data_IF_954162093490
#
_entry.id   IF_954162093490
#
_cell.length_a   1.000
_cell.length_b   1.000
_cell.length_c   1.000
_cell.angle_alpha   90.00
_cell.angle_beta   90.00
_cell.angle_gamma   90.00
#
_symmetry.space_group_name_H-M   'P 1'
#
loop_
_entity.id
_entity.type
_entity.pdbx_description
1 polymer ?
#
# COMPACT_ATOMS: atom_id res chain seq x y z
N UNK A 1 20.39 15.76 -7.64
CA UNK A 1 19.30 16.40 -8.12
C UNK A 1 18.41 15.83 -8.43
N UNK A 2 18.76 14.28 -9.20
CA UNK A 2 17.69 13.64 -9.85
C UNK A 2 17.57 12.52 -8.65
N UNK A 3 17.95 12.73 -7.33
CA UNK A 3 17.93 11.61 -5.73
C UNK A 3 16.50 12.68 -5.37
N UNK A 4 16.58 13.99 -5.35
CA UNK A 4 15.72 14.25 -4.67
C UNK A 4 14.23 14.30 -5.49
N UNK A 5 14.27 14.91 -6.74
CA UNK A 5 13.67 14.30 -7.85
C UNK A 5 12.27 13.65 -7.36
N UNK A 6 13.27 12.05 -7.26
CA UNK A 6 12.62 11.13 -7.38
C UNK A 6 12.18 10.49 -5.66
N UNK A 7 12.66 11.20 -5.12
CA UNK A 7 12.09 11.41 -3.87
C UNK A 7 10.95 11.50 -3.67
N UNK A 8 10.83 12.87 -4.43
CA UNK A 8 9.66 13.47 -4.38
C UNK A 8 8.38 13.23 -4.59
N UNK A 9 9.04 12.27 -6.10
CA UNK A 9 7.73 11.34 -6.89
C UNK A 9 7.55 10.21 -6.05
N UNK A 10 8.27 9.33 -5.19
CA UNK A 10 7.91 8.45 -4.35
C UNK A 10 7.27 8.81 -3.56
N UNK A 11 7.65 10.09 -2.74
CA UNK A 11 6.59 10.42 -1.75
C UNK A 11 5.54 10.69 -2.19
N UNK A 12 4.61 11.39 -3.44
CA UNK A 12 3.44 11.45 -3.90
C UNK A 12 2.81 10.30 -4.44
N UNK A 13 3.31 9.18 -4.75
CA UNK A 13 2.91 7.90 -5.31
C UNK A 13 2.59 6.90 -4.03
N UNK A 14 3.77 6.92 -3.14
CA UNK A 14 3.11 7.09 -1.55
C UNK A 14 2.19 7.53 -0.80
N UNK A 15 1.57 8.21 -0.91
CA UNK A 15 0.22 9.27 -0.53
C UNK A 15 -0.44 8.73 -0.91
N UNK A 16 -0.82 8.48 -2.40
CA UNK A 16 -1.74 8.19 -3.44
C UNK A 16 -2.04 6.81 -3.23
N UNK A 17 -0.92 5.92 -3.05
CA UNK A 17 -0.94 4.15 -2.77
C UNK A 17 -1.86 4.06 -1.74
N UNK A 18 -1.34 4.85 -0.30
CA UNK A 18 -2.11 4.67 0.88
C UNK A 18 -3.34 5.18 0.86
N UNK A 19 -3.44 6.51 0.07
CA UNK A 19 -4.86 6.88 0.09
C UNK A 19 -5.90 5.48 -0.80
N UNK A 20 -5.72 5.08 -1.96
CA UNK A 20 -6.24 4.09 -2.42
C UNK A 20 -6.30 2.72 -1.85
N UNK A 21 -5.69 2.45 -0.69
CA UNK A 21 -5.47 1.19 0.01
C UNK A 21 -6.88 1.68 1.23
N UNK A 22 -6.63 2.73 1.55
CA UNK A 22 -7.88 3.10 2.41
C UNK A 22 -8.82 3.37 1.85
N UNK A 23 -9.20 4.00 0.85
CA UNK A 23 -10.40 3.58 -0.19
C UNK A 23 -11.00 2.07 -0.19
N UNK A 24 -10.18 1.66 -0.83
CA UNK A 24 -10.32 -0.14 -1.04
C UNK A 24 -10.63 -0.48 0.17
N UNK A 25 -10.19 -0.58 1.11
CA UNK A 25 -10.26 -0.92 2.46
C UNK A 25 -12.04 -0.77 3.04
N UNK A 26 -12.30 0.60 3.07
CA UNK A 26 -13.78 1.45 2.91
C UNK A 26 -14.89 0.60 1.99
N UNK A 27 -14.24 0.54 0.84
CA UNK A 27 -15.46 -0.12 0.03
C UNK A 27 -15.64 -1.52 0.20
N UNK A 28 -14.85 -2.39 0.87
CA UNK A 28 -15.09 -4.09 1.03
C UNK A 28 -15.28 -3.53 2.70
N UNK A 29 -15.68 -2.81 3.32
CA UNK A 29 -16.01 -2.77 4.63
C UNK A 29 -14.96 -3.91 5.60
N UNK A 30 -13.75 -3.83 4.97
CA UNK A 30 -12.83 -4.33 5.47
C UNK A 30 -11.78 -4.05 7.13
N UNK A 31 -12.62 -2.82 7.09
CA UNK A 31 -12.32 -1.91 8.52
C UNK A 31 -13.60 -2.11 9.78
N UNK A 32 -12.94 -2.70 10.69
CA UNK A 32 -13.59 -2.38 11.94
C UNK A 32 -13.36 -1.08 12.97
N UNK A 33 -12.32 -1.40 13.46
CA UNK A 33 -12.11 -0.26 14.36
C UNK A 33 -11.56 1.15 13.64
N UNK A 34 -10.70 1.18 12.50
CA UNK A 34 -10.16 2.75 11.68
C UNK A 34 -8.85 2.50 12.21
N UNK A 35 -7.76 1.01 12.96
CA UNK A 35 -6.74 1.34 13.28
C UNK A 35 -5.96 0.85 12.18
N UNK A 36 -6.81 -0.15 11.46
CA UNK A 36 -5.90 -0.18 9.89
C UNK A 36 -5.61 0.86 9.23
N UNK A 37 -6.24 1.91 9.07
CA UNK A 37 -6.23 2.92 7.99
C UNK A 37 -5.28 4.02 8.38
N UNK A 38 -5.86 4.08 9.72
CA UNK A 38 -4.18 4.76 10.74
C UNK A 38 -2.99 4.47 10.71
N UNK A 39 -2.80 2.83 10.49
CA UNK A 39 -1.51 2.50 10.42
C UNK A 39 -0.46 2.79 9.46
N UNK A 40 -1.46 2.80 7.96
CA UNK A 40 -0.92 3.16 6.76
C UNK A 40 -0.01 4.25 6.60
N UNK A 41 0.98 4.37 6.55
CA UNK A 41 2.34 5.00 6.06
C UNK A 41 3.31 4.97 4.90
N UNK A 42 3.64 5.53 4.22
CA UNK A 42 3.84 5.57 3.15
C UNK A 42 5.53 6.11 3.47
N UNK A 43 6.39 5.88 2.91
CA UNK A 43 8.49 6.22 3.75
C UNK A 43 8.86 6.14 2.04
N UNK A 44 9.58 6.92 1.84
CA UNK A 44 10.34 7.21 0.57
C UNK A 44 11.72 7.26 0.78
N UNK A 45 12.44 6.60 0.61
CA UNK A 45 14.03 6.64 0.73
C UNK A 45 15.04 6.81 -0.81
N UNK A 46 15.29 7.59 -0.89
CA UNK A 46 15.96 8.15 -2.37
C UNK A 46 15.69 6.71 -2.98
N UNK A 47 15.54 6.00 -3.75
CA UNK A 47 15.30 5.23 -4.67
C UNK A 47 14.21 3.68 -4.40
N UNK A 48 13.56 4.31 -3.03
CA UNK A 48 12.74 3.00 -2.91
C UNK A 48 11.28 3.51 -2.17
N UNK A 49 10.38 2.90 -2.31
CA UNK A 49 9.21 3.42 -2.16
C UNK A 49 8.61 1.78 -0.79
N UNK A 50 8.46 2.53 -0.24
CA UNK A 50 7.93 1.35 1.28
C UNK A 50 6.41 1.71 1.65
N UNK A 51 5.48 1.28 1.87
CA UNK A 51 4.27 1.14 2.70
C UNK A 51 4.64 0.34 3.52
N UNK A 52 4.23 1.27 5.25
CA UNK A 52 4.29 0.09 6.35
C UNK A 52 2.92 0.59 7.04
N UNK A 53 2.86 -0.85 8.06
CA UNK A 53 1.55 -0.71 8.52
C UNK A 53 1.29 -2.03 9.53
N UNK A 54 0.35 -2.07 10.15
CA UNK A 54 0.22 -3.15 11.18
C UNK A 54 -0.19 -4.53 10.69
N UNK A 55 0.48 -5.61 11.12
CA UNK A 55 0.10 -7.27 10.79
C UNK A 55 -1.16 -7.56 10.30
N UNK A 56 -2.12 -6.64 10.94
CA UNK A 56 -3.66 -6.83 10.35
C UNK A 56 -3.61 -6.80 8.98
N UNK A 57 -2.84 -5.20 8.07
CA UNK A 57 -3.66 -5.47 7.07
C UNK A 57 -2.96 -6.40 6.16
N UNK A 58 -1.78 -6.83 6.43
CA UNK A 58 -1.71 -8.23 5.99
C UNK A 58 -2.56 -9.44 5.51
N UNK A 59 -3.44 -10.05 6.96
CA UNK A 59 -4.34 -10.33 6.82
C UNK A 59 -5.46 -9.86 5.88
N UNK A 60 -6.01 -9.12 6.09
CA UNK A 60 -6.79 -7.90 5.21
C UNK A 60 -6.63 -8.33 3.71
N UNK A 61 -5.05 -8.38 2.92
CA UNK A 61 -5.01 -8.28 2.04
C UNK A 61 -5.13 -9.71 1.43
N UNK A 62 -4.03 -10.51 2.13
CA UNK A 62 -4.01 -12.29 2.10
C UNK A 62 -5.10 -12.69 2.50
N UNK A 63 -6.11 -12.12 3.37
CA UNK A 63 -7.17 -13.43 4.21
C UNK A 63 -6.22 -14.54 5.37
N UNK A 64 -7.27 -15.30 5.21
CA UNK A 64 -6.68 -16.27 5.83
C UNK A 64 -6.89 -17.99 5.90
N UNK A 65 -5.78 -18.92 5.62
CA UNK A 65 -6.03 -20.25 5.99
C UNK A 65 -6.84 -20.61 6.87
N UNK A 66 -7.81 -21.81 6.79
CA UNK A 66 -8.32 -22.30 8.03
C UNK A 66 -7.40 -22.92 8.82
N UNK A 67 -7.62 -22.84 10.01
CA UNK A 67 -6.44 -23.45 11.17
C UNK A 67 -6.81 -22.92 12.32
N UNK A 68 -6.65 -23.25 13.51
CA UNK A 68 -6.66 -23.24 15.16
C UNK A 68 -6.50 -21.88 15.54
N UNK A 69 -7.49 -21.10 16.32
CA UNK A 69 -7.92 -19.58 16.96
C UNK A 69 -6.91 -19.66 17.79
N UNK A 70 -5.81 -18.69 18.20
CA UNK A 70 -5.32 -18.67 19.72
C UNK A 70 -6.04 -17.75 20.70
N UNK A 71 -6.23 -17.54 21.59
CA UNK A 71 -6.70 -16.53 22.93
C UNK A 71 -6.25 -15.00 22.09
N UNK A 72 -5.80 -14.37 21.63
CA UNK A 72 -5.03 -13.47 21.34
C UNK A 72 -6.21 -13.25 19.77
N UNK A 73 -6.48 -14.51 19.17
CA UNK A 73 -7.83 -14.07 18.30
C UNK A 73 -8.73 -14.31 18.16
N UNK A 74 -9.03 -15.12 19.47
CA UNK A 74 -10.55 -14.88 20.02
C UNK A 74 -10.49 -13.79 20.92
N UNK A 75 -9.94 -12.95 21.09
CA UNK A 75 -10.04 -11.89 21.83
C UNK A 75 -10.33 -10.92 20.86
N UNK A 76 -9.59 -10.62 19.84
CA UNK A 76 -9.77 -9.82 18.58
C UNK A 76 -11.11 -10.09 18.01
N UNK A 77 -11.51 -11.27 17.48
CA UNK A 77 -12.94 -11.44 17.03
C UNK A 77 -13.73 -11.12 17.93
N UNK A 78 -13.89 -11.13 19.54
CA UNK A 78 -14.71 -10.79 20.27
C UNK A 78 -14.53 -9.52 20.36
N UNK A 79 -13.87 -8.55 20.17
CA UNK A 79 -13.88 -7.13 19.99
C UNK A 79 -14.11 -6.80 18.44
N UNK A 80 -13.59 -7.51 17.42
CA UNK A 80 -14.74 -6.95 15.87
C UNK A 80 -16.03 -7.06 16.10
N UNK A 81 -16.52 -8.31 16.53
CA UNK A 81 -18.08 -8.56 16.61
C UNK A 81 -18.14 -7.65 16.99
N UNK A 82 -18.21 -6.80 18.51
CA UNK A 82 -18.78 -5.61 19.17
C UNK A 82 -18.49 -4.27 18.15
N UNK A 83 -17.57 -4.00 17.35
CA UNK A 83 -17.03 -2.82 16.61
C UNK A 83 -17.80 -2.64 15.47
N UNK A 84 -18.26 -4.04 15.13
CA UNK A 84 -19.17 -3.63 13.88
C UNK A 84 -20.56 -3.96 14.14
N UNK A 85 -20.91 -4.17 15.73
CA UNK A 85 -22.47 -3.95 15.85
C UNK A 85 -23.04 -4.86 15.61
N UNK A 86 -22.88 -6.54 15.14
CA UNK A 86 -23.05 -7.71 14.75
C UNK A 86 -24.57 -8.13 15.74
N UNK A 87 -25.39 -8.50 14.93
CA UNK A 87 -26.58 -9.14 15.69
C UNK A 87 -26.81 -10.64 15.22
N UNK A 88 -26.80 -11.23 16.14
CA UNK A 88 -27.69 -12.69 15.59
C UNK A 88 -28.77 -12.39 15.07
N UNK A 89 -28.85 -13.13 13.66
CA UNK A 89 -29.74 -13.60 12.40
C UNK A 89 -30.70 -14.20 12.91
N UNK A 90 -30.58 -14.80 14.21
CA UNK A 90 -31.50 -15.90 14.87
C UNK A 90 -31.98 -15.94 16.08
N UNK A 91 -32.85 -15.87 16.53
CA UNK A 91 -33.78 -16.23 17.75
C UNK A 91 -32.45 -17.19 18.95
N UNK A 92 -32.48 -18.26 17.86
CA UNK A 92 -31.75 -19.21 18.86
C UNK A 92 -30.76 -18.92 19.45
N UNK A 93 -29.52 -17.46 18.90
CA UNK A 93 -28.39 -17.48 18.95
C UNK A 93 -28.16 -16.27 19.91
N UNK A 94 -27.43 -16.46 21.00
CA UNK A 94 -27.46 -15.52 21.45
C UNK A 94 -26.04 -14.73 21.31
N UNK A 95 -25.68 -13.22 21.01
CA UNK A 95 -24.98 -12.08 21.35
C UNK A 95 -23.91 -12.54 21.73
N UNK A 96 -23.49 -13.32 22.77
CA UNK A 96 -22.48 -13.86 23.19
C UNK A 96 -21.83 -15.04 22.51
N UNK A 97 -22.61 -15.70 21.34
CA UNK A 97 -21.81 -16.74 21.01
C UNK A 97 -21.23 -16.34 19.68
N UNK A 98 -21.91 -15.12 19.26
CA UNK A 98 -21.40 -14.93 17.56
C UNK A 98 -20.07 -15.26 17.44
N UNK A 99 -19.16 -14.35 18.32
CA UNK A 99 -17.76 -15.07 18.29
C UNK A 99 -16.91 -16.01 18.25
N UNK A 100 -17.97 -17.10 19.02
CA UNK A 100 -17.11 -18.36 19.23
C UNK A 100 -18.20 -19.00 17.35
N UNK A 101 -18.89 -18.66 16.78
CA UNK A 101 -19.23 -18.68 15.68
C UNK A 101 -18.31 -18.94 14.44
N UNK A 102 -18.41 -16.93 14.28
CA UNK A 102 -17.12 -16.98 14.08
C UNK A 102 -16.20 -17.15 14.00
N UNK A 103 -15.07 -17.82 14.84
CA UNK A 103 -14.28 -18.19 15.42
C UNK A 103 -14.13 -19.72 14.25
N UNK A 104 -15.44 -20.45 14.54
CA UNK A 104 -15.55 -21.67 14.44
C UNK A 104 -15.46 -21.79 13.00
N UNK A 105 -16.18 -20.74 11.86
CA UNK A 105 -16.25 -20.58 10.59
C UNK A 105 -14.79 -20.38 10.33
N UNK A 106 -14.03 -19.72 10.63
CA UNK A 106 -13.08 -18.59 10.42
C UNK A 106 -11.79 -20.13 10.34
N UNK A 107 -12.15 -21.37 11.32
CA UNK A 107 -11.16 -22.32 11.74
C UNK A 107 -11.50 -23.22 10.72
N UNK A 108 -12.74 -23.53 9.96
CA UNK A 108 -13.08 -24.53 9.42
C UNK A 108 -12.52 -24.13 8.00
N UNK A 109 -13.37 -22.63 7.57
CA UNK A 109 -13.14 -22.41 6.25
C UNK A 109 -12.04 -21.36 6.19
N UNK A 110 -11.54 -20.34 6.53
CA UNK A 110 -10.15 -18.96 6.50
C UNK A 110 -11.06 -18.05 6.25
N UNK A 111 -10.90 -17.28 5.65
CA UNK A 111 -11.34 -16.06 4.74
C UNK A 111 -10.46 -15.87 3.56
N UNK A 112 -11.46 -15.26 2.76
CA UNK A 112 -10.63 -15.07 1.40
C UNK A 112 -9.87 -13.49 2.05
N UNK A 113 -9.09 -13.35 1.13
CA UNK A 113 -8.24 -11.93 1.17
C UNK A 113 -9.12 -10.73 0.07
N UNK A 114 -8.80 -9.83 0.34
CA UNK A 114 -9.59 -8.56 -0.25
C UNK A 114 -8.87 -8.19 -1.53
N UNK A 115 -7.26 -9.08 -1.53
CA UNK A 115 -6.29 -8.89 -2.37
C UNK A 115 -5.95 -7.30 -2.45
N UNK A 116 -5.84 -6.29 -1.31
CA UNK A 116 -5.41 -5.08 -1.28
C UNK A 116 -3.85 -4.65 -1.71
N UNK A 117 -3.14 -5.65 -1.66
CA UNK A 117 -2.21 -5.16 -2.09
C UNK A 117 -1.74 -5.01 -3.63
N UNK A 118 -2.46 -6.37 -4.29
CA UNK A 118 -2.37 -6.45 -5.59
C UNK A 118 -2.98 -5.13 -6.29
N UNK A 119 -4.32 -4.94 -5.98
CA UNK A 119 -5.03 -3.80 -6.39
C UNK A 119 -4.30 -2.34 -6.22
N UNK A 120 -3.65 -2.11 -4.79
CA UNK A 120 -2.82 -1.03 -5.36
C UNK A 120 -1.67 -0.71 -6.12
N UNK A 121 -1.12 -2.22 -6.67
CA UNK A 121 0.55 -2.60 -7.15
C UNK A 121 -0.12 -2.26 -8.38
N UNK A 122 -1.21 -2.62 -8.81
CA UNK A 122 -1.57 -2.66 -10.47
C UNK A 122 -2.51 -1.70 -10.68
N UNK A 123 -2.83 -0.91 -9.91
CA UNK A 123 -3.22 0.82 -10.19
C UNK A 123 -2.30 1.43 -10.19
N UNK A 124 -0.60 1.54 -9.49
CA UNK A 124 0.26 2.47 -9.43
C UNK A 124 1.00 2.31 -10.16
N UNK A 125 1.65 1.12 -9.82
CA UNK A 125 3.20 0.53 -10.83
C UNK A 125 3.17 1.17 -11.89
N UNK A 126 2.21 1.21 -13.09
CA UNK A 126 2.30 1.35 -14.75
C UNK A 126 2.81 2.85 -14.49
N UNK A 127 2.18 3.76 -14.04
CA UNK A 127 2.05 5.03 -13.60
C UNK A 127 3.30 5.51 -12.91
N UNK A 128 3.41 5.14 -11.93
CA UNK A 128 4.82 4.91 -11.18
C UNK A 128 5.61 4.93 -12.06
N UNK A 129 5.69 3.57 -13.25
CA UNK A 129 7.10 3.44 -14.07
C UNK A 129 7.37 4.60 -15.00
N UNK A 130 6.47 4.77 -15.53
CA UNK A 130 6.28 5.90 -16.72
C UNK A 130 7.19 7.11 -16.08
N UNK A 131 6.30 7.86 -15.33
CA UNK A 131 6.94 9.06 -14.31
C UNK A 131 8.50 9.15 -14.10
N UNK A 132 8.91 7.51 -13.53
CA UNK A 132 9.88 7.21 -13.36
C UNK A 132 10.89 7.52 -14.43
N UNK A 133 10.74 7.29 -15.49
CA UNK A 133 10.85 7.27 -17.10
C UNK A 133 11.46 8.66 -17.41
N UNK A 134 10.13 9.33 -17.04
CA UNK A 134 10.42 10.49 -17.72
C UNK A 134 11.23 11.25 -16.96
N UNK A 135 11.36 11.01 -15.88
CA UNK A 135 12.12 11.95 -14.95
C UNK A 135 13.63 11.46 -15.20
N UNK A 136 14.17 10.21 -15.47
CA UNK A 136 15.53 9.50 -16.02
C UNK A 136 15.92 10.50 -17.25
N UNK A 137 15.10 10.53 -18.30
CA UNK A 137 15.17 10.84 -19.48
C UNK A 137 15.23 12.42 -19.67
N UNK A 138 14.47 13.11 -18.71
CA UNK A 138 15.17 14.55 -18.45
C UNK A 138 16.13 15.05 -18.02
N UNK A 139 16.53 14.50 -16.63
CA UNK A 139 17.73 14.76 -16.02
C UNK A 139 19.04 14.48 -17.10
N UNK A 140 19.01 13.47 -18.01
CA UNK A 140 20.03 12.94 -18.55
C UNK A 140 20.42 13.66 -20.21
N UNK A 141 18.92 14.25 -20.63
CA UNK A 141 18.83 15.22 -21.61
C UNK A 141 19.07 16.51 -21.39
N UNK A 142 18.95 16.90 -19.85
CA UNK A 142 19.68 18.25 -19.39
C UNK A 142 21.39 17.58 -19.35
N UNK A 143 21.95 16.66 -18.78
CA UNK A 143 23.11 16.73 -18.49
C UNK A 143 23.93 16.30 -19.59
N UNK A 144 23.34 16.00 -20.77
CA UNK A 144 23.76 15.94 -22.11
C UNK A 144 23.89 17.50 -23.05
N UNK A 145 22.78 17.78 -22.92
CA UNK A 145 23.02 19.96 -23.27
C UNK A 145 23.65 20.48 -21.92
N UNK A 146 24.64 20.23 -21.27
CA UNK A 146 25.32 21.00 -20.18
C UNK A 146 26.47 20.18 -20.97
N UNK A 147 27.07 19.13 -21.57
CA UNK A 147 27.61 18.32 -21.44
C UNK A 147 28.38 19.18 -23.10
N UNK A 148 27.56 19.12 -23.81
CA UNK A 148 27.68 19.06 -25.34
C UNK A 148 28.03 20.98 -25.22
N UNK A 149 27.47 21.80 -24.70
CA UNK A 149 27.37 23.02 -24.20
C UNK A 149 28.85 23.40 -23.77
N UNK A 150 29.51 22.91 -22.77
CA UNK A 150 30.73 22.81 -22.19
C UNK A 150 31.85 22.52 -23.47
N UNK A 151 31.49 21.67 -23.73
CA UNK A 151 32.34 20.85 -24.67
C UNK A 151 32.89 21.92 -25.90
N UNK A 152 31.24 22.64 -26.65
CA UNK A 152 31.67 23.33 -28.08
C UNK A 152 31.78 24.73 -27.19
N UNK A 153 31.75 25.26 -26.28
CA UNK A 153 31.91 26.54 -25.94
C UNK A 153 33.13 26.90 -25.60
N UNK A 154 34.16 26.12 -25.50
CA UNK A 154 35.68 25.99 -25.69
C UNK A 154 36.18 25.89 -26.59
N UNK A 155 35.53 25.26 -27.74
CA UNK A 155 36.64 25.17 -29.17
C UNK A 155 36.32 26.37 -29.67
N UNK A 156 37.38 27.27 -29.45
CA UNK A 156 37.91 28.02 -30.59
C UNK A 156 38.21 27.03 -31.75
N UNK A 157 37.90 27.32 -33.15
CA UNK A 157 38.51 26.35 -34.23
C UNK A 157 39.07 27.52 -34.71
N UNK A 158 40.42 27.22 -34.47
CA UNK A 158 41.78 28.15 -35.07
C UNK A 158 41.81 27.53 -36.38
N UNK A 159 41.34 28.49 -36.79
CA UNK A 159 41.20 28.81 -38.21
C UNK A 159 43.01 29.04 -38.70
N UNK A 160 43.69 27.98 -38.87
CA UNK A 160 45.36 27.81 -39.58
C UNK A 160 44.74 28.02 -41.04
N UNK A 161 45.24 29.84 -41.07
CA UNK A 161 45.49 29.67 -42.91
C UNK A 161 46.70 29.51 -42.95
#
# INVERSE_FOLDING_TARGET
MLEAQLQALFELYGEKMVQDMRTKMADDKSTASGMANVSLEAVADGNSLSIIGNDYIEQISQGRRPGPIDEAGMKRIKDWVRIKGLAPNSPNIRYRDLPFLVARKIRRSGFPGTGLFQYVIDKNIVPLSEDVADLVLEVLNEQLDQTITANFAGGKIGTAI
#
